data_IF_802052217855
#
_entry.id   IF_802052217855
#
_cell.length_a   1.000
_cell.length_b   1.000
_cell.length_c   1.000
_cell.angle_alpha   90.00
_cell.angle_beta   90.00
_cell.angle_gamma   90.00
#
_symmetry.space_group_name_H-M   'P 1'
#
loop_
_entity.id
_entity.type
_entity.pdbx_description
1 polymer ?
#
# COMPACT_ATOMS: atom_id res chain seq x y z
N UNK A 1 -24.92 38.57 4.75
CA UNK A 1 -23.99 37.82 5.55
C UNK A 1 -25.27 36.17 6.35
N UNK A 2 -24.83 34.94 5.54
CA UNK A 2 -25.84 33.80 6.48
C UNK A 2 -25.07 33.35 8.13
N UNK A 3 -26.00 33.91 8.81
CA UNK A 3 -25.68 33.92 10.15
C UNK A 3 -25.29 32.22 10.35
N UNK A 4 -24.17 31.78 10.97
CA UNK A 4 -24.13 30.35 11.41
C UNK A 4 -25.01 30.38 12.53
N UNK A 5 -25.75 29.29 12.60
CA UNK A 5 -26.82 28.96 13.72
C UNK A 5 -25.86 27.86 14.99
N UNK A 6 -26.10 27.97 16.12
CA UNK A 6 -25.09 27.41 16.92
C UNK A 6 -25.13 25.92 16.66
N UNK A 7 -25.77 25.01 16.39
CA UNK A 7 -26.52 23.59 15.86
C UNK A 7 -25.81 23.68 14.74
N UNK A 8 -25.40 24.26 13.73
CA UNK A 8 -25.64 24.31 12.42
C UNK A 8 -24.60 23.00 11.68
N UNK A 9 -23.35 23.30 12.73
CA UNK A 9 -21.92 21.94 12.21
C UNK A 9 -22.37 20.75 12.76
N UNK A 10 -23.17 20.49 13.66
CA UNK A 10 -23.87 19.32 14.25
C UNK A 10 -24.53 18.59 13.49
N UNK A 11 -25.95 19.58 13.00
CA UNK A 11 -27.09 19.29 12.10
C UNK A 11 -26.30 18.51 10.71
N UNK A 12 -25.30 19.46 10.06
CA UNK A 12 -24.37 18.95 9.03
C UNK A 12 -23.43 17.49 9.32
N UNK A 13 -23.02 17.46 10.38
CA UNK A 13 -22.63 15.71 10.95
C UNK A 13 -23.23 14.95 10.95
N UNK A 14 -24.52 15.20 11.40
CA UNK A 14 -25.56 13.74 11.65
C UNK A 14 -25.80 13.88 10.08
N UNK A 15 -26.44 14.79 9.02
CA UNK A 15 -26.60 14.80 7.64
C UNK A 15 -25.26 13.56 6.94
N UNK A 16 -24.36 13.75 7.23
CA UNK A 16 -22.79 12.94 6.69
C UNK A 16 -23.09 11.54 7.49
N UNK A 17 -23.06 11.51 8.07
CA UNK A 17 -23.75 10.03 9.15
C UNK A 17 -24.63 9.31 8.02
N UNK A 18 -25.70 10.01 8.49
CA UNK A 18 -27.23 9.47 7.43
C UNK A 18 -26.97 9.21 6.02
N UNK A 19 -25.89 10.10 5.31
CA UNK A 19 -25.58 9.65 4.29
C UNK A 19 -24.60 8.45 3.89
N UNK A 20 -23.83 8.29 4.93
CA UNK A 20 -22.63 7.03 4.55
C UNK A 20 -21.55 7.29 5.12
N UNK A 21 -21.21 8.10 5.46
CA UNK A 21 -19.83 8.72 5.59
C UNK A 21 -19.07 7.61 5.81
N UNK A 22 -18.06 7.07 4.04
CA UNK A 22 -16.82 6.01 4.65
C UNK A 22 -15.69 6.48 5.78
N UNK A 23 -15.53 7.37 6.02
CA UNK A 23 -14.63 7.32 7.36
C UNK A 23 -15.38 6.96 8.77
N UNK A 24 -16.41 6.93 8.68
CA UNK A 24 -16.82 6.66 10.57
C UNK A 24 -16.77 5.48 10.82
N UNK A 25 -16.64 4.47 9.42
CA UNK A 25 -16.53 2.85 9.97
C UNK A 25 -14.79 2.75 10.89
N UNK A 26 -13.94 3.83 10.41
CA UNK A 26 -12.26 3.94 10.38
C UNK A 26 -12.00 4.54 12.16
N UNK A 27 -12.93 5.48 12.71
CA UNK A 27 -13.16 5.63 13.66
C UNK A 27 -13.29 4.54 15.14
N UNK A 28 -13.84 3.68 14.76
CA UNK A 28 -14.17 2.34 15.45
C UNK A 28 -12.43 1.72 15.24
N UNK A 29 -11.25 1.97 14.28
CA UNK A 29 -10.30 1.22 14.34
C UNK A 29 -9.14 2.09 16.42
N UNK A 30 -8.79 1.55 16.71
CA UNK A 30 -7.99 1.64 18.12
C UNK A 30 -6.45 2.26 17.41
N UNK A 31 -6.14 3.20 16.62
CA UNK A 31 -5.34 4.29 16.72
C UNK A 31 -4.22 3.96 17.52
N UNK A 32 -4.43 3.89 18.44
CA UNK A 32 -3.19 4.36 19.61
C UNK A 32 -2.39 3.09 19.32
N UNK A 33 -2.91 1.98 18.76
CA UNK A 33 -1.99 0.82 19.03
C UNK A 33 -0.52 1.22 17.97
N UNK A 34 -0.62 1.83 17.19
CA UNK A 34 0.41 2.47 16.65
C UNK A 34 1.22 3.61 16.81
N UNK A 35 1.04 4.18 17.68
CA UNK A 35 1.03 5.50 18.49
C UNK A 35 2.64 5.05 18.93
N UNK A 36 2.50 3.74 20.38
CA UNK A 36 4.23 4.08 20.38
C UNK A 36 5.34 3.70 19.44
N UNK A 37 5.01 2.75 18.59
CA UNK A 37 6.31 2.33 17.92
C UNK A 37 6.75 3.07 16.97
N UNK A 38 5.93 4.45 17.11
CA UNK A 38 5.81 5.70 15.84
C UNK A 38 6.93 6.84 16.62
N UNK A 39 6.20 6.77 18.19
CA UNK A 39 6.85 7.82 18.79
C UNK A 39 8.44 7.57 18.88
N UNK A 40 8.83 6.25 19.04
CA UNK A 40 9.98 5.04 19.39
C UNK A 40 10.99 6.09 18.64
N UNK A 41 10.36 5.26 17.25
CA UNK A 41 11.55 5.79 15.74
C UNK A 41 11.43 6.93 15.64
N UNK A 42 10.68 8.51 16.05
CA UNK A 42 10.69 9.50 15.51
C UNK A 42 11.34 10.11 17.13
N UNK A 43 11.81 9.24 18.11
CA UNK A 43 12.38 10.19 19.17
C UNK A 43 13.82 10.93 18.61
N UNK A 44 13.77 11.89 19.28
CA UNK A 44 14.83 12.74 18.26
C UNK A 44 15.65 13.03 20.17
N UNK A 45 17.24 12.97 20.47
CA UNK A 45 17.28 13.98 21.23
C UNK A 45 17.53 15.60 21.37
N UNK A 46 16.73 15.43 22.61
CA UNK A 46 16.56 17.00 22.91
C UNK A 46 17.78 17.99 23.01
N UNK A 47 18.05 18.63 21.91
CA UNK A 47 19.36 19.63 21.76
C UNK A 47 18.73 20.86 22.34
N UNK A 48 17.95 20.74 23.48
CA UNK A 48 17.31 22.10 24.28
C UNK A 48 15.88 22.87 24.53
N UNK A 49 15.87 23.32 25.42
CA UNK A 49 14.72 23.43 26.05
C UNK A 49 13.54 24.53 25.15
N UNK A 50 14.17 24.40 23.95
CA UNK A 50 13.05 25.42 22.65
C UNK A 50 13.10 24.73 21.47
N UNK A 51 11.75 25.29 20.70
CA UNK A 51 10.98 24.35 19.52
C UNK A 51 10.13 24.41 19.65
N UNK A 52 8.75 24.51 18.43
CA UNK A 52 7.72 24.18 18.53
C UNK A 52 7.36 22.99 18.69
N UNK A 53 6.34 22.52 19.37
CA UNK A 53 6.07 21.10 19.83
C UNK A 53 5.05 20.42 18.66
N UNK A 54 5.20 19.34 18.60
CA UNK A 54 5.10 18.17 17.17
C UNK A 54 3.58 18.42 17.46
N UNK A 55 2.96 18.45 16.46
CA UNK A 55 1.58 17.96 16.01
C UNK A 55 1.59 16.42 17.17
N UNK A 56 0.01 16.18 17.47
CA UNK A 56 -0.10 14.65 18.23
C UNK A 56 0.27 13.55 17.30
N UNK A 57 0.56 12.90 17.27
CA UNK A 57 1.14 11.90 16.36
C UNK A 57 -0.02 10.52 15.96
N UNK A 58 -1.20 10.67 16.87
CA UNK A 58 -2.04 10.14 16.27
C UNK A 58 -3.17 10.88 15.03
N UNK A 59 -3.17 12.23 15.27
CA UNK A 59 -3.94 13.00 14.78
C UNK A 59 -2.45 13.23 12.93
N UNK A 60 -1.39 12.91 13.35
CA UNK A 60 -0.75 13.14 12.15
C UNK A 60 -0.78 11.48 10.85
N UNK A 61 -1.01 10.13 11.87
CA UNK A 61 -0.85 9.24 11.22
C UNK A 61 -2.70 9.35 10.54
N UNK A 62 -3.71 9.65 11.47
CA UNK A 62 -4.79 9.93 10.15
C UNK A 62 -4.89 10.81 9.43
N UNK A 63 -4.10 11.59 9.21
CA UNK A 63 -3.55 12.62 8.34
C UNK A 63 -2.86 11.97 6.99
N UNK A 64 -2.41 11.39 7.45
CA UNK A 64 -1.56 10.19 6.19
C UNK A 64 -2.40 9.18 6.29
N UNK A 65 -3.22 8.79 6.77
CA UNK A 65 -4.34 7.51 5.94
C UNK A 65 -5.15 8.42 5.34
N UNK A 66 -5.88 9.36 5.67
CA UNK A 66 -6.69 10.64 4.90
C UNK A 66 -5.71 10.69 3.60
N UNK A 67 -4.77 11.34 3.42
CA UNK A 67 -3.94 11.25 1.80
C UNK A 67 -3.86 10.11 1.09
N UNK A 68 -3.30 8.92 1.71
CA UNK A 68 -2.99 7.99 0.99
C UNK A 68 -4.64 7.60 0.75
N UNK A 69 -5.98 6.98 1.25
CA UNK A 69 -7.32 6.35 0.97
C UNK A 69 -7.59 7.72 -0.18
N UNK A 70 -7.42 8.86 -0.14
CA UNK A 70 -7.95 9.95 -1.58
C UNK A 70 -7.13 9.99 -2.42
N UNK A 71 -6.27 9.44 -2.41
CA UNK A 71 -5.18 9.24 -2.80
C UNK A 71 -4.51 10.84 -3.83
N UNK A 72 -4.41 11.95 -2.14
CA UNK A 72 -4.15 13.31 -2.31
C UNK A 72 -2.63 13.86 -2.49
N UNK A 73 -2.35 14.49 -2.94
CA UNK A 73 -0.87 15.44 -2.66
C UNK A 73 -0.74 15.72 -1.45
N UNK A 74 0.25 16.55 -1.06
CA UNK A 74 0.62 17.00 0.43
C UNK A 74 -0.47 18.18 0.68
N UNK A 75 -0.02 18.86 -0.69
CA UNK A 75 -1.19 20.37 -0.36
C UNK A 75 -2.64 20.05 -0.93
N UNK A 76 -3.17 19.42 -1.66
CA UNK A 76 -4.50 18.53 -1.77
C UNK A 76 -5.02 17.75 -0.35
N UNK A 77 -3.99 17.51 0.66
CA UNK A 77 -4.41 17.05 1.89
C UNK A 77 -4.70 18.23 2.90
N UNK A 78 -3.50 19.26 2.90
CA UNK A 78 -4.02 20.40 3.87
C UNK A 78 -4.90 21.29 3.20
N UNK A 79 -5.34 21.06 1.74
CA UNK A 79 -6.10 22.02 1.61
C UNK A 79 -7.90 21.00 2.04
N UNK A 80 -7.96 19.64 1.67
CA UNK A 80 -9.35 18.79 1.79
C UNK A 80 -9.51 18.99 2.87
N UNK A 81 -8.50 19.08 4.30
CA UNK A 81 -8.88 18.93 5.90
C UNK A 81 -9.42 19.93 5.91
N UNK A 82 -9.44 21.22 5.57
CA UNK A 82 -9.56 22.62 5.99
C UNK A 82 -11.48 22.56 5.14
N UNK A 83 -11.38 22.27 4.02
CA UNK A 83 -12.60 22.14 2.93
C UNK A 83 -13.91 21.04 3.41
N UNK A 84 -13.43 20.06 4.26
CA UNK A 84 -14.27 18.95 4.12
C UNK A 84 -14.59 18.78 5.91
N UNK A 85 -16.09 19.41 6.32
CA UNK A 85 -16.38 18.46 7.72
C UNK A 85 -15.99 16.95 8.13
N UNK A 86 -16.34 15.76 6.82
CA UNK A 86 -15.84 14.77 7.23
C UNK A 86 -14.08 14.54 7.33
N UNK A 87 -13.51 14.97 7.18
CA UNK A 87 -11.97 14.73 7.42
C UNK A 87 -12.44 15.43 8.93
N UNK A 88 -12.54 16.93 9.09
CA UNK A 88 -11.96 17.08 10.42
C UNK A 88 -12.45 16.02 11.40
N UNK A 89 -13.72 15.72 11.34
CA UNK A 89 -14.62 14.65 12.36
C UNK A 89 -13.27 13.69 12.29
N UNK A 90 -13.21 13.25 11.30
CA UNK A 90 -12.28 11.56 11.36
C UNK A 90 -10.95 12.01 12.45
N UNK A 91 -10.65 13.02 11.69
CA UNK A 91 -9.35 13.62 12.49
C UNK A 91 -9.69 13.79 14.04
N UNK A 92 -10.87 14.10 14.48
CA UNK A 92 -11.04 15.03 16.10
C UNK A 92 -10.22 16.54 16.01
N UNK A 93 -10.46 17.63 14.97
CA UNK A 93 -10.29 18.67 14.90
C UNK A 93 -11.82 19.20 14.66
N UNK A 94 -11.92 20.79 15.59
CA UNK A 94 -13.00 21.62 15.13
C UNK A 94 -12.52 22.67 14.25
N UNK A 95 -13.80 23.21 13.55
CA UNK A 95 -13.36 24.41 12.47
C UNK A 95 -11.94 25.31 12.92
N UNK A 96 -12.20 25.86 14.65
CA UNK A 96 -11.07 26.53 14.65
C UNK A 96 -10.09 25.85 14.88
N UNK A 97 -9.98 24.78 14.81
CA UNK A 97 -8.34 24.18 14.91
C UNK A 97 -7.28 24.28 13.87
N UNK A 98 -5.99 24.58 14.10
CA UNK A 98 -5.38 24.46 13.25
C UNK A 98 -4.81 23.21 12.60
N UNK A 99 -4.85 22.90 11.34
CA UNK A 99 -4.38 21.70 10.34
C UNK A 99 -3.15 21.86 10.30
N UNK A 100 -2.14 20.98 9.98
CA UNK A 100 -1.08 20.84 9.61
C UNK A 100 -0.62 21.08 8.03
N UNK A 101 -0.04 22.03 8.21
CA UNK A 101 0.38 22.17 6.60
C UNK A 101 1.22 21.57 6.12
N UNK A 102 1.24 21.54 4.32
CA UNK A 102 1.64 20.38 3.76
C UNK A 102 3.06 20.09 4.14
N UNK A 103 4.39 20.82 4.10
CA UNK A 103 5.56 20.35 4.85
C UNK A 103 5.18 19.98 6.28
N UNK A 104 4.60 20.30 6.71
CA UNK A 104 4.49 19.06 7.98
C UNK A 104 3.77 18.18 7.99
N UNK A 105 3.17 17.76 7.17
CA UNK A 105 2.67 16.54 6.52
C UNK A 105 3.77 15.78 5.84
N UNK A 106 4.55 16.16 5.04
CA UNK A 106 5.88 15.85 4.20
C UNK A 106 6.86 15.51 5.04
N UNK A 107 7.23 16.09 6.02
CA UNK A 107 7.52 15.51 7.09
C UNK A 107 7.85 14.46 7.52
N UNK A 108 6.63 14.19 7.97
CA UNK A 108 6.29 13.36 9.54
C UNK A 108 6.46 12.43 7.92
N UNK A 109 5.90 12.22 7.05
CA UNK A 109 6.13 11.09 5.75
C UNK A 109 7.20 10.97 5.92
N UNK A 110 8.23 12.12 5.56
CA UNK A 110 9.51 10.94 4.96
C UNK A 110 10.30 10.37 5.81
N UNK A 111 10.14 11.40 7.64
CA UNK A 111 10.72 10.28 8.74
C UNK A 111 9.77 9.04 8.84
N UNK A 112 8.59 8.96 9.03
CA UNK A 112 8.30 7.12 8.54
C UNK A 112 8.64 6.09 7.80
N UNK A 113 8.78 7.47 6.33
CA UNK A 113 9.21 6.69 5.63
C UNK A 113 10.70 5.86 5.23
N UNK A 114 11.52 6.92 5.47
CA UNK A 114 13.16 6.12 6.09
C UNK A 114 12.77 5.75 7.22
N UNK A 115 12.10 4.99 8.50
CA UNK A 115 12.21 4.65 9.13
C UNK A 115 11.29 3.33 9.17
N UNK A 116 10.84 2.83 7.69
CA UNK A 116 10.23 1.76 7.36
C UNK A 116 8.56 1.49 8.30
N UNK A 117 8.33 2.34 8.80
CA UNK A 117 7.28 2.17 10.04
C UNK A 117 5.96 1.41 8.65
N UNK A 118 5.82 2.03 7.88
CA UNK A 118 4.68 0.68 6.86
C UNK A 118 4.37 -0.31 7.09
N UNK A 119 6.05 -0.96 7.06
CA UNK A 119 5.96 -2.54 7.54
C UNK A 119 5.57 -3.03 9.19
N UNK A 120 6.14 -2.28 9.99
CA UNK A 120 5.89 -2.27 11.15
C UNK A 120 4.39 -2.13 12.10
N UNK A 121 3.66 -1.04 11.20
CA UNK A 121 2.61 -1.04 11.28
C UNK A 121 1.55 -1.95 10.92
N UNK A 122 2.08 -2.94 9.52
CA UNK A 122 1.23 -3.81 9.18
C UNK A 122 1.21 -4.84 9.72
N UNK A 123 2.54 -5.35 10.21
CA UNK A 123 2.81 -6.13 10.97
C UNK A 123 1.75 -6.61 12.70
N UNK A 124 1.71 -5.12 12.83
CA UNK A 124 1.78 -5.05 14.52
C UNK A 124 -0.46 -5.05 14.22
N UNK A 125 -0.80 -4.76 12.78
CA UNK A 125 -2.37 -4.98 12.73
C UNK A 125 -2.47 -6.05 12.56
N UNK A 126 -1.33 -7.08 11.33
CA UNK A 126 -1.58 -8.44 10.88
C UNK A 126 -1.74 -9.33 12.66
N UNK A 127 -0.90 -9.01 13.60
CA UNK A 127 -0.81 -9.90 14.80
C UNK A 127 -2.08 -9.73 15.60
N UNK A 128 -2.73 -8.47 15.20
CA UNK A 128 -4.25 -8.31 16.05
C UNK A 128 -4.62 -8.85 15.29
N UNK A 129 -5.19 -9.58 13.44
CA UNK A 129 -6.20 -9.95 12.97
C UNK A 129 -5.49 -11.50 13.11
N UNK A 130 -4.73 -11.96 13.55
CA UNK A 130 -4.36 -13.16 13.90
C UNK A 130 -5.09 -13.90 15.49
N UNK A 131 -4.40 -12.97 16.32
CA UNK A 131 -4.91 -13.04 17.50
C UNK A 131 -6.64 -13.59 17.47
N UNK A 132 -7.36 -12.56 16.78
CA UNK A 132 -9.16 -12.57 16.53
C UNK A 132 -9.16 -13.56 15.76
N UNK A 133 -8.56 -14.66 14.95
CA UNK A 133 -8.66 -15.70 13.87
C UNK A 133 -8.94 -15.45 13.12
N UNK A 134 -9.18 -13.87 12.33
CA UNK A 134 -9.61 -13.42 11.10
C UNK A 134 -9.02 -13.87 10.02
N UNK A 135 -7.76 -14.39 9.54
CA UNK A 135 -6.45 -14.55 9.21
C UNK A 135 -6.49 -16.33 9.43
N UNK A 136 -7.04 -17.03 8.62
CA UNK A 136 -7.19 -18.84 9.05
C UNK A 136 -5.97 -19.30 8.31
N UNK A 137 -5.44 -19.22 6.74
CA UNK A 137 -4.35 -19.19 6.80
C UNK A 137 -5.08 -20.79 5.80
N UNK A 138 -6.47 -21.32 5.48
CA UNK A 138 -6.69 -22.83 5.37
C UNK A 138 -6.70 -22.11 3.66
N UNK A 139 -5.67 -21.48 3.34
CA UNK A 139 -5.87 -21.41 2.45
C UNK A 139 -5.26 -20.18 1.36
N UNK A 140 -4.18 -19.65 0.94
CA UNK A 140 -3.66 -18.15 0.36
C UNK A 140 -3.20 -18.53 -0.68
N UNK A 141 -3.79 -16.82 -1.26
CA UNK A 141 -3.66 -16.72 -2.71
C UNK A 141 -2.68 -15.42 -2.56
N UNK A 142 -1.75 -15.95 -3.64
CA UNK A 142 -0.66 -14.74 -4.28
C UNK A 142 -0.78 -14.27 -5.56
N UNK A 143 -1.06 -13.06 -5.81
CA UNK A 143 -1.05 -12.03 -7.00
C UNK A 143 -0.31 -10.53 -6.92
N UNK A 144 0.11 -10.17 -8.12
CA UNK A 144 0.63 -9.02 -8.21
C UNK A 144 -0.23 -7.76 -9.08
N UNK A 145 -0.10 -6.68 -8.16
CA UNK A 145 -0.54 -5.46 -9.01
C UNK A 145 0.56 -4.38 -9.46
N UNK A 146 0.31 -3.82 -10.82
CA UNK A 146 0.98 -2.48 -10.93
C UNK A 146 1.57 -0.96 -10.19
N UNK A 147 1.72 -0.82 -9.95
CA UNK A 147 1.96 0.72 -9.11
C UNK A 147 2.92 2.22 -10.01
N UNK A 148 1.77 2.59 -10.52
CA UNK A 148 3.01 3.74 -11.70
C UNK A 148 3.00 4.66 -11.17
N UNK A 149 4.72 4.88 -11.38
CA UNK A 149 5.31 6.03 -10.71
C UNK A 149 4.98 7.27 -12.01
N UNK A 150 5.58 8.38 -11.97
CA UNK A 150 5.55 9.39 -12.75
C UNK A 150 6.78 9.29 -14.14
N UNK A 151 6.52 8.93 -15.16
CA UNK A 151 7.21 8.44 -16.13
C UNK A 151 8.00 9.81 -16.97
N UNK A 152 9.32 9.36 -16.61
CA UNK A 152 10.45 10.05 -16.89
C UNK A 152 10.90 10.33 -17.99
N UNK A 153 11.41 11.50 -18.63
CA UNK A 153 12.30 11.84 -20.18
C UNK A 153 13.46 11.45 -19.48
N UNK A 154 14.31 10.18 -20.32
CA UNK A 154 15.56 9.70 -20.30
C UNK A 154 15.73 9.16 -21.62
N UNK A 155 17.16 9.72 -22.01
CA UNK A 155 17.71 9.08 -23.21
C UNK A 155 17.43 7.39 -23.27
N UNK A 156 17.84 6.03 -24.25
CA UNK A 156 17.87 4.70 -23.89
C UNK A 156 19.14 4.44 -23.38
N UNK A 157 20.56 5.55 -23.54
CA UNK A 157 21.59 5.29 -22.78
C UNK A 157 21.90 5.00 -20.90
N UNK A 158 20.94 6.63 -20.67
CA UNK A 158 20.39 6.65 -19.08
C UNK A 158 19.74 5.14 -19.05
N UNK A 159 18.45 5.21 -19.67
CA UNK A 159 17.57 3.64 -19.33
C UNK A 159 18.46 2.36 -19.27
N UNK A 160 19.62 2.70 -19.78
CA UNK A 160 20.00 1.04 -19.78
C UNK A 160 21.16 1.14 -18.63
N UNK A 161 21.79 2.24 -18.80
CA UNK A 161 22.61 2.14 -17.15
C UNK A 161 21.51 1.99 -15.87
N UNK A 162 20.66 2.97 -15.47
CA UNK A 162 19.54 2.45 -14.63
C UNK A 162 19.30 1.17 -14.71
N UNK A 163 18.96 0.70 -15.74
CA UNK A 163 18.60 -0.70 -15.68
C UNK A 163 19.47 -1.80 -15.30
N UNK A 164 20.63 -1.61 -15.51
CA UNK A 164 22.11 -1.86 -15.06
C UNK A 164 22.34 -2.17 -13.63
N UNK A 165 21.68 -1.02 -13.07
CA UNK A 165 21.92 -1.25 -11.32
C UNK A 165 22.59 0.27 -11.35
N UNK A 166 23.06 1.44 -12.63
CA UNK A 166 24.05 1.97 -12.26
C UNK A 166 23.44 3.71 -12.77
N UNK A 167 23.57 4.71 -11.59
CA UNK A 167 23.66 6.30 -12.13
C UNK A 167 24.24 6.28 -13.26
N UNK A 168 24.00 6.87 -14.24
CA UNK A 168 24.32 8.30 -14.94
C UNK A 168 25.81 8.80 -14.17
N UNK A 169 27.25 9.02 -15.01
CA UNK A 169 28.38 9.43 -14.19
C UNK A 169 27.67 10.74 -14.53
N UNK A 170 27.02 11.19 -15.21
CA UNK A 170 26.65 12.96 -15.53
C UNK A 170 25.70 13.43 -14.27
N UNK A 171 24.80 12.60 -13.73
CA UNK A 171 24.24 12.97 -12.83
C UNK A 171 25.32 12.93 -11.19
N UNK A 172 25.63 12.66 -11.07
CA UNK A 172 26.43 12.43 -10.05
C UNK A 172 27.64 13.67 -10.36
N UNK A 173 27.78 14.01 -11.02
CA UNK A 173 29.25 15.50 -11.15
C UNK A 173 28.24 16.18 -9.91
N UNK A 174 28.98 17.17 -9.21
CA UNK A 174 29.07 17.78 -8.33
C UNK A 174 28.11 19.41 -8.39
N UNK A 175 27.65 19.77 -10.27
CA UNK A 175 27.42 20.84 -10.52
C UNK A 175 26.22 21.10 -9.99
N UNK A 176 25.24 22.16 -9.39
CA UNK A 176 24.16 22.59 -9.26
C UNK A 176 23.12 21.78 -10.74
N UNK A 177 23.48 21.80 -11.58
CA UNK A 177 22.53 21.48 -12.74
C UNK A 177 21.94 19.73 -12.44
N UNK A 178 23.57 18.67 -12.62
CA UNK A 178 23.48 17.44 -12.22
C UNK A 178 22.83 17.13 -10.88
N UNK A 179 23.19 17.70 -9.46
CA UNK A 179 22.65 17.35 -8.60
C UNK A 179 20.97 17.78 -8.50
N UNK A 180 20.52 18.58 -8.90
CA UNK A 180 19.04 19.27 -9.29
C UNK A 180 18.51 17.76 -10.30
N UNK A 181 19.03 17.49 -11.36
CA UNK A 181 18.79 16.26 -12.08
C UNK A 181 18.72 14.96 -11.37
N UNK A 182 19.05 14.60 -10.86
CA UNK A 182 19.62 13.58 -10.14
C UNK A 182 18.52 13.40 -8.82
N UNK A 183 18.44 14.12 -8.24
CA UNK A 183 17.20 14.57 -7.20
C UNK A 183 15.55 14.30 -7.88
N UNK A 184 15.70 14.80 -9.18
CA UNK A 184 14.10 14.89 -10.08
C UNK A 184 14.32 13.49 -10.74
N UNK A 185 14.93 12.42 -10.70
CA UNK A 185 15.02 11.26 -11.42
C UNK A 185 15.19 10.29 -10.37
N UNK A 186 13.87 9.18 -10.17
CA UNK A 186 13.55 7.71 -9.82
C UNK A 186 14.91 6.84 -10.65
N UNK A 187 15.42 6.35 -9.60
CA UNK A 187 16.92 5.58 -10.37
C UNK A 187 16.05 3.80 -10.12
N UNK A 188 14.91 3.84 -9.68
CA UNK A 188 14.84 2.63 -8.61
C UNK A 188 13.11 1.97 -9.33
N UNK A 189 12.33 2.66 -10.23
CA UNK A 189 11.32 2.50 -10.84
C UNK A 189 11.43 2.24 -12.25
N UNK A 190 11.11 0.95 -12.56
CA UNK A 190 11.78 -0.06 -14.07
C UNK A 190 10.27 -0.01 -14.75
N UNK A 191 10.65 0.05 -16.02
CA UNK A 191 9.70 -0.60 -17.18
C UNK A 191 9.38 -2.06 -17.20
N UNK A 192 8.07 -2.45 -17.38
CA UNK A 192 7.70 -3.54 -17.58
C UNK A 192 6.49 -3.62 -18.84
N UNK A 193 6.10 -4.48 -19.24
CA UNK A 193 5.11 -4.38 -20.62
C UNK A 193 4.14 -5.87 -19.87
N UNK A 194 2.62 -5.54 -19.82
CA UNK A 194 2.15 -6.81 -19.33
C UNK A 194 0.55 -6.67 -20.31
N UNK A 195 0.12 -7.66 -21.15
CA UNK A 195 -1.20 -7.79 -21.92
C UNK A 195 -0.91 -6.39 -23.21
N UNK A 196 0.27 -6.40 -23.73
CA UNK A 196 0.69 -5.35 -24.23
C UNK A 196 0.51 -3.47 -23.87
N UNK A 197 0.09 -2.95 -22.58
CA UNK A 197 0.30 -1.95 -21.87
C UNK A 197 1.38 -1.75 -20.96
N UNK A 198 1.92 -0.68 -21.46
CA UNK A 198 3.53 -0.12 -20.76
C UNK A 198 2.96 0.52 -19.21
N UNK A 199 4.04 -0.12 -17.75
CA UNK A 199 4.36 -0.02 -16.66
C UNK A 199 4.98 0.79 -16.75
N UNK A 200 5.02 1.83 -15.93
CA UNK A 200 6.64 2.32 -15.34
C UNK A 200 6.64 2.61 -13.59
N UNK A 201 7.20 2.09 -13.11
CA UNK A 201 6.83 2.15 -11.46
C UNK A 201 7.68 1.03 -10.07
N UNK A 202 6.15 0.11 -9.79
CA UNK A 202 6.46 -0.40 -9.49
C UNK A 202 5.78 -1.99 -9.39
N UNK A 203 5.63 -2.97 -8.44
CA UNK A 203 4.58 -4.27 -8.27
C UNK A 203 4.27 -3.96 -6.62
N UNK A 204 3.37 -4.19 -6.52
CA UNK A 204 2.65 -4.69 -4.90
C UNK A 204 2.28 -6.15 -5.20
N UNK A 205 3.58 -6.89 -4.26
CA UNK A 205 2.39 -8.65 -4.42
C UNK A 205 1.88 -8.51 -3.34
N UNK A 206 0.78 -9.07 -2.86
CA UNK A 206 0.25 -9.70 -1.99
C UNK A 206 0.03 -11.49 -1.96
N UNK A 207 0.26 -11.84 -0.85
CA UNK A 207 -0.66 -12.59 -0.18
C UNK A 207 -1.88 -12.76 0.96
N UNK A 208 -2.67 -13.05 0.03
CA UNK A 208 -3.94 -12.62 0.87
C UNK A 208 -4.71 -14.27 1.52
N UNK A 209 -5.44 -14.04 2.40
CA UNK A 209 -6.21 -15.17 3.21
C UNK A 209 -7.50 -16.03 2.26
N UNK A 210 -7.32 -16.89 1.86
CA UNK A 210 -8.71 -17.28 0.50
C UNK A 210 -10.31 -16.84 1.55
N UNK A 211 -10.62 -17.18 3.09
CA UNK A 211 -11.89 -16.65 3.06
C UNK A 211 -12.23 -15.64 3.81
N UNK A 212 -11.41 -14.28 4.56
CA UNK A 212 -11.40 -13.15 4.53
C UNK A 212 -11.45 -12.03 4.05
N UNK A 213 -10.44 -12.83 2.84
CA UNK A 213 -9.90 -11.62 1.45
C UNK A 213 -9.08 -10.49 2.28
N UNK A 214 -8.35 -10.80 3.61
CA UNK A 214 -7.33 -9.93 4.26
C UNK A 214 -5.90 -10.06 3.31
N UNK A 215 -4.94 -9.06 3.60
CA UNK A 215 -3.28 -9.51 3.16
C UNK A 215 -2.45 -9.76 4.52
N UNK A 216 -2.20 -11.06 4.50
CA UNK A 216 -1.53 -11.63 5.39
C UNK A 216 -0.36 -11.16 5.02
N UNK A 217 0.23 -10.92 3.93
CA UNK A 217 1.81 -10.56 3.53
C UNK A 217 2.09 -9.86 2.26
N UNK A 218 2.76 -8.93 2.11
CA UNK A 218 3.20 -8.30 1.15
C UNK A 218 4.23 -7.79 0.81
N UNK A 219 5.02 -7.74 -0.79
CA UNK A 219 6.54 -7.23 -1.02
C UNK A 219 6.31 -6.23 -2.34
N UNK A 220 7.18 -5.39 -2.06
CA UNK A 220 7.45 -4.43 -3.48
C UNK A 220 8.58 -4.26 -3.52
N UNK A 221 8.62 -4.16 -5.18
CA UNK A 221 9.71 -4.76 -6.20
C UNK A 221 9.53 -3.61 -6.95
N UNK A 222 10.28 -3.37 -7.56
CA UNK A 222 10.15 -2.74 -9.40
C UNK A 222 9.25 -3.52 -10.34
N UNK A 223 8.77 -2.41 -11.29
CA UNK A 223 7.76 -3.61 -11.78
C UNK A 223 8.81 -4.42 -13.12
N UNK A 224 9.73 -4.02 -13.46
CA UNK A 224 10.63 -5.31 -14.40
C UNK A 224 10.46 -6.86 -13.57
N UNK A 225 10.85 -6.87 -12.05
CA UNK A 225 10.93 -7.92 -11.49
C UNK A 225 9.67 -8.97 -11.53
N UNK A 226 9.94 -10.54 -12.07
CA UNK A 226 8.97 -11.37 -12.40
C UNK A 226 8.23 -11.38 -11.08
N UNK A 227 7.01 -12.25 -11.31
CA UNK A 227 6.30 -12.42 -10.24
C UNK A 227 6.71 -13.38 -9.57
N UNK A 228 7.19 -14.55 -9.68
CA UNK A 228 7.79 -15.93 -9.65
C UNK A 228 8.84 -15.39 -8.55
N UNK A 229 9.50 -14.32 -8.42
CA UNK A 229 11.04 -14.25 -7.73
C UNK A 229 10.40 -13.32 -6.29
N UNK A 230 8.99 -13.34 -6.60
CA UNK A 230 8.71 -12.66 -5.16
C UNK A 230 8.09 -13.27 -4.28
N UNK A 231 7.74 -14.80 -4.94
CA UNK A 231 7.03 -15.83 -4.14
C UNK A 231 7.79 -16.53 -2.80
N UNK A 232 9.29 -16.32 -2.86
CA UNK A 232 9.63 -16.93 -1.75
C UNK A 232 9.40 -15.54 -0.31
N UNK A 233 9.50 -14.84 -0.82
CA UNK A 233 9.01 -13.59 0.50
C UNK A 233 8.03 -13.88 1.03
N UNK A 234 7.13 -14.19 0.07
CA UNK A 234 5.47 -14.01 0.43
C UNK A 234 5.32 -15.55 1.36
N UNK A 235 5.64 -16.46 1.06
CA UNK A 235 5.31 -18.56 1.08
C UNK A 235 5.75 -18.19 3.15
N UNK A 236 4.88 -18.69 4.16
CA UNK A 236 5.02 -18.98 5.22
C UNK A 236 4.96 -20.39 5.73
N UNK A 237 5.57 -21.18 6.76
CA UNK A 237 5.29 -22.19 7.30
C UNK A 237 4.13 -22.62 7.59
N UNK A 238 3.12 -21.45 7.75
CA UNK A 238 2.14 -21.80 8.45
C UNK A 238 0.96 -22.01 7.11
N UNK A 239 1.42 -21.60 6.07
CA UNK A 239 0.43 -22.09 4.87
C UNK A 239 -0.04 -23.59 4.44
N UNK A 240 -1.48 -23.70 4.44
CA UNK A 240 -1.71 -24.71 4.32
C UNK A 240 -1.81 -24.90 2.78
N UNK A 241 -2.24 -23.98 1.97
CA UNK A 241 -2.87 -24.26 0.54
C UNK A 241 -2.25 -22.42 -0.13
N UNK A 242 -1.58 -23.03 -1.43
CA UNK A 242 -1.03 -22.12 -1.94
C UNK A 242 -2.04 -21.97 -3.63
N UNK A 243 -2.82 -20.35 -3.91
CA UNK A 243 -3.13 -20.29 -4.97
C UNK A 243 -2.83 -19.19 -5.84
N UNK A 244 -2.32 -19.45 -7.02
CA UNK A 244 -1.28 -18.43 -7.44
C UNK A 244 -1.84 -18.45 -9.49
N UNK A 245 -1.37 -17.41 -10.18
CA UNK A 245 -2.02 -17.88 -11.18
C UNK A 245 -0.17 -18.52 -11.93
N UNK A 246 -0.31 -18.59 -13.30
CA UNK A 246 0.34 -19.78 -14.26
C UNK A 246 2.04 -19.15 -13.96
N UNK A 247 1.93 -17.78 -13.90
CA UNK A 247 3.34 -16.62 -13.65
C UNK A 247 4.43 -17.32 -12.23
N UNK A 248 3.29 -17.94 -11.84
CA UNK A 248 4.08 -18.58 -10.57
C UNK A 248 4.44 -19.97 -10.89
N UNK A 249 4.23 -19.94 -11.72
CA UNK A 249 5.35 -21.67 -11.88
C UNK A 249 6.29 -22.17 -11.88
N UNK A 250 6.80 -23.03 -11.72
CA UNK A 250 8.56 -22.99 -11.93
C UNK A 250 9.27 -24.26 -10.86
N UNK A 251 10.20 -24.97 -11.21
CA UNK A 251 10.35 -26.07 -10.27
C UNK A 251 11.06 -25.87 -8.77
N UNK A 252 11.77 -24.21 -8.62
CA UNK A 252 11.91 -23.29 -7.53
C UNK A 252 10.76 -23.59 -6.57
N UNK A 253 9.64 -22.99 -7.13
CA UNK A 253 8.65 -22.34 -6.56
C UNK A 253 7.37 -24.03 -6.09
N UNK A 254 7.27 -24.54 -6.85
CA UNK A 254 7.13 -26.18 -6.20
C UNK A 254 8.16 -26.93 -5.57
N UNK A 255 9.46 -26.98 -5.70
CA UNK A 255 10.23 -27.27 -4.46
C UNK A 255 9.94 -26.58 -3.50
N UNK A 256 9.70 -25.33 -2.96
CA UNK A 256 9.72 -24.54 -2.00
C UNK A 256 8.04 -24.98 -1.16
N UNK A 257 6.86 -25.22 -1.97
CA UNK A 257 5.82 -25.47 -1.72
C UNK A 257 6.03 -26.98 -0.79
N UNK A 258 6.60 -27.95 -1.87
CA UNK A 258 7.14 -29.10 -1.20
C UNK A 258 7.71 -29.82 0.08
N UNK A 259 8.30 -28.57 0.39
CA UNK A 259 9.52 -28.74 1.54
C UNK A 259 8.71 -28.19 2.57
N UNK A 260 7.93 -27.14 2.60
CA UNK A 260 7.23 -26.23 2.95
C UNK A 260 5.59 -27.10 3.90
N UNK A 261 6.10 -28.86 3.09
CA UNK A 261 4.45 -29.65 2.87
C UNK A 261 2.86 -28.33 2.66
N UNK A 262 3.18 -27.18 1.78
CA UNK A 262 2.17 -26.56 0.99
C UNK A 262 1.26 -27.30 0.24
N UNK A 263 0.15 -27.39 0.14
CA UNK A 263 -0.68 -27.72 -1.26
C UNK A 263 -0.60 -26.94 -1.99
N UNK A 264 0.44 -27.23 -3.36
CA UNK A 264 0.21 -26.47 -4.72
C UNK A 264 -0.71 -26.52 -5.54
N UNK A 265 -1.63 -25.58 -5.43
CA UNK A 265 -2.97 -24.97 -6.26
C UNK A 265 -2.41 -23.91 -7.38
N UNK A 266 -1.46 -23.52 -7.86
CA UNK A 266 -1.07 -22.37 -8.69
C UNK A 266 -1.51 -23.31 -10.04
N UNK A 267 -2.22 -22.36 -11.35
CA UNK A 267 -2.44 -22.98 -12.23
C UNK A 267 -1.62 -23.14 -13.67
N UNK A 268 -1.75 -24.29 -14.27
CA UNK A 268 -0.79 -24.68 -14.63
C UNK A 268 -0.70 -24.35 -16.17
N UNK A 269 0.67 -24.26 -16.46
CA UNK A 269 1.17 -23.26 -18.00
C UNK A 269 1.03 -24.45 -18.47
N UNK A 270 0.38 -23.70 -19.93
CA UNK A 270 0.71 -24.64 -21.36
C UNK A 270 2.10 -23.97 -22.06
N UNK A 271 2.20 -24.53 -23.35
CA UNK A 271 3.35 -23.97 -23.80
C UNK A 271 2.95 -24.49 -25.51
N UNK A 272 3.96 -23.69 -26.17
CA UNK A 272 3.57 -23.87 -27.45
C UNK A 272 3.23 -25.25 -28.76
N UNK A 273 4.37 -25.78 -27.67
CA UNK A 273 3.81 -27.48 -28.33
C UNK A 273 3.30 -28.58 -27.20
N UNK A 274 2.54 -28.03 -26.40
CA UNK A 274 2.32 -28.54 -25.16
C UNK A 274 1.26 -27.81 -24.91
N UNK A 275 -0.15 -27.84 -25.39
CA UNK A 275 -1.16 -26.75 -24.79
C UNK A 275 -1.98 -27.86 -24.04
N UNK A 276 -2.17 -27.01 -22.61
CA UNK A 276 -3.26 -27.76 -22.03
C UNK A 276 -4.27 -28.60 -22.28
N UNK A 277 -4.31 -29.93 -21.52
CA UNK A 277 -5.08 -31.18 -21.54
C UNK A 277 -6.91 -30.08 -21.52
N UNK A 278 -8.13 -30.79 -22.02
CA UNK A 278 -9.15 -31.04 -20.87
C UNK A 278 -9.67 -30.48 -19.65
N UNK A 279 -8.80 -31.91 -19.02
CA UNK A 279 -8.92 -32.01 -17.51
C UNK A 279 -8.01 -30.88 -17.06
N UNK A 280 -6.95 -30.57 -17.28
CA UNK A 280 -6.13 -29.23 -16.68
C UNK A 280 -6.58 -28.41 -16.99
N UNK A 281 -7.42 -27.37 -18.31
CA UNK A 281 -8.77 -26.58 -18.41
C UNK A 281 -9.37 -26.43 -16.92
N UNK A 282 -10.04 -27.48 -16.55
CA UNK A 282 -11.09 -27.72 -15.92
C UNK A 282 -10.64 -27.49 -14.14
N UNK A 283 -9.39 -28.22 -13.90
CA UNK A 283 -8.85 -27.91 -12.91
C UNK A 283 -7.92 -26.09 -12.81
N UNK A 284 -7.79 -25.61 -13.65
CA UNK A 284 -7.36 -24.67 -14.18
C UNK A 284 -8.72 -23.21 -13.45
N UNK A 285 -9.64 -23.74 -14.49
CA UNK A 285 -11.08 -22.73 -13.65
C UNK A 285 -11.32 -23.02 -12.73
N UNK A 286 -11.11 -24.24 -11.83
CA UNK A 286 -11.69 -24.12 -10.36
C UNK A 286 -10.67 -23.31 -9.07
N UNK A 287 -9.41 -23.43 -9.62
CA UNK A 287 -8.23 -22.39 -9.40
C UNK A 287 -8.40 -21.39 -9.45
N UNK A 288 -8.83 -20.50 -10.60
CA UNK A 288 -8.75 -19.30 -10.80
C UNK A 288 -10.64 -18.91 -10.37
N UNK A 289 -11.54 -20.06 -10.03
CA UNK A 289 -12.48 -19.24 -9.16
C UNK A 289 -12.12 -19.02 -7.82
N UNK A 290 -11.19 -19.43 -7.45
CA UNK A 290 -10.71 -19.31 -6.24
C UNK A 290 -9.72 -17.86 -5.83
N UNK A 291 -8.35 -18.02 -6.94
CA UNK A 291 -7.92 -16.85 -6.96
C UNK A 291 -8.23 -15.64 -7.33
N UNK A 292 -9.00 -15.63 -8.07
CA UNK A 292 -10.60 -14.29 -8.51
C UNK A 292 -10.83 -13.16 -7.14
N UNK A 293 -10.84 -14.05 -6.44
CA UNK A 293 -11.13 -13.16 -4.52
C UNK A 293 -10.02 -12.71 -4.76
N UNK A 294 -8.74 -12.62 -5.19
CA UNK A 294 -7.78 -11.53 -4.82
C UNK A 294 -8.12 -10.10 -5.93
N UNK A 295 -8.65 -10.33 -6.49
CA UNK A 295 -9.07 -9.14 -7.64
C UNK A 295 -10.17 -8.37 -6.64
N UNK A 296 -10.91 -8.60 -5.80
CA UNK A 296 -11.53 -7.69 -4.58
C UNK A 296 -10.41 -6.90 -3.78
N UNK A 297 -9.65 -7.30 -3.66
CA UNK A 297 -8.30 -6.82 -2.94
C UNK A 297 -8.16 -5.23 -4.01
N UNK A 298 -7.44 -5.50 -5.01
CA UNK A 298 -7.14 -4.87 -6.23
C UNK A 298 -8.31 -4.09 -6.29
N UNK A 299 -9.59 -4.24 -6.69
CA UNK A 299 -10.67 -3.09 -6.53
C UNK A 299 -10.85 -2.70 -5.89
N UNK A 300 -10.55 -2.69 -5.00
CA UNK A 300 -11.20 -2.11 -3.68
C UNK A 300 -9.79 -1.03 -4.12
N UNK A 301 -8.73 -1.04 -3.81
CA UNK A 301 -7.17 -0.19 -3.84
C UNK A 301 -7.52 0.75 -5.39
N UNK A 302 -8.14 0.43 -6.26
CA UNK A 302 -8.03 0.85 -7.48
C UNK A 302 -9.55 1.79 -7.92
N UNK A 303 -10.84 1.07 -6.97
CA UNK A 303 -11.78 2.08 -6.77
C UNK A 303 -12.25 3.02 -5.69
N UNK A 304 -12.51 2.58 -4.60
CA UNK A 304 -12.65 2.65 -3.08
C UNK A 304 -11.45 4.22 -2.64
N UNK A 305 -10.14 3.73 -3.44
CA UNK A 305 -8.95 4.24 -2.89
C UNK A 305 -8.67 5.38 -3.99
N UNK A 306 -9.40 5.42 -5.08
CA UNK A 306 -8.87 6.17 -6.29
C UNK A 306 -7.21 5.74 -6.80
N UNK A 307 -7.25 4.05 -6.67
CA UNK A 307 -5.73 4.05 -6.82
C UNK A 307 -4.81 3.87 -6.18
N UNK A 308 -3.60 3.86 -6.67
CA UNK A 308 -2.28 4.25 -6.34
C UNK A 308 -1.12 4.45 -7.05
N UNK A 309 -1.05 5.89 -6.88
CA UNK A 309 -0.14 6.83 -7.82
C UNK A 309 1.02 7.25 -6.88
N UNK A 310 2.17 6.60 -7.16
CA UNK A 310 3.44 7.15 -6.48
C UNK A 310 3.65 8.17 -6.89
N UNK A 311 3.82 9.52 -5.87
CA UNK A 311 4.23 10.70 -6.60
C UNK A 311 5.40 11.44 -6.17
N UNK A 312 6.26 10.20 -5.21
CA UNK A 312 7.69 10.42 -4.71
C UNK A 312 8.50 10.08 -5.18
N UNK A 313 9.87 9.88 -4.98
CA UNK A 313 10.89 9.49 -5.73
C UNK A 313 11.67 7.93 -4.59
N UNK A 314 11.93 6.82 -5.72
CA UNK A 314 12.67 6.19 -5.16
C UNK A 314 11.97 4.79 -4.49
N UNK A 315 12.37 3.80 -4.27
CA UNK A 315 11.62 2.34 -3.70
C UNK A 315 11.19 2.51 -2.41
N UNK A 316 11.84 2.92 -1.29
CA UNK A 316 11.61 3.46 -0.12
C UNK A 316 9.97 4.35 0.16
N UNK A 317 10.22 4.99 -0.48
CA UNK A 317 8.69 6.23 -0.42
C UNK A 317 8.03 5.50 -0.78
N UNK A 318 7.81 4.78 -2.23
CA UNK A 318 7.37 3.44 -3.18
C UNK A 318 6.53 2.37 -2.31
N UNK A 319 7.39 2.04 -1.56
CA UNK A 319 6.73 0.88 -0.54
C UNK A 319 6.50 1.22 0.61
N UNK A 320 7.19 2.35 1.30
CA UNK A 320 6.09 3.09 2.23
C UNK A 320 4.50 2.84 1.78
N UNK A 321 4.27 4.05 0.84
CA UNK A 321 3.07 4.20 0.14
C UNK A 321 2.32 3.24 -0.25
N UNK A 322 3.11 2.01 -0.50
CA UNK A 322 1.92 0.85 -1.10
C UNK A 322 2.12 0.24 0.45
N UNK A 323 2.82 -0.12 1.47
CA UNK A 323 2.40 -0.70 2.83
C UNK A 323 1.33 -0.12 3.14
N UNK A 324 1.01 1.80 3.39
CA UNK A 324 0.22 1.79 3.89
C UNK A 324 -1.19 1.68 3.21
N UNK A 325 -1.09 1.41 1.95
CA UNK A 325 -2.49 1.18 1.29
C UNK A 325 -2.70 -0.20 1.75
N UNK A 326 -2.09 -1.31 1.71
CA UNK A 326 -2.01 -2.47 2.13
C UNK A 326 -2.61 -2.53 3.82
N UNK A 327 -2.14 -1.94 4.50
CA UNK A 327 -2.69 -1.57 5.91
C UNK A 327 -4.01 -0.82 5.78
N UNK A 328 -4.38 0.02 5.13
CA UNK A 328 -5.63 0.65 4.96
C UNK A 328 -6.91 -0.07 4.40
N UNK A 329 -6.64 -0.96 3.32
CA UNK A 329 -7.53 -2.20 2.93
C UNK A 329 -7.60 -2.93 4.08
N UNK A 330 -6.68 -3.72 4.91
CA UNK A 330 -7.17 -4.35 6.17
C UNK A 330 -7.75 -3.77 7.04
N UNK A 331 -7.55 -2.69 7.39
CA UNK A 331 -8.33 -1.88 8.19
C UNK A 331 -9.82 -1.54 7.86
N UNK A 332 -9.70 -1.25 6.60
CA UNK A 332 -11.33 -1.38 6.10
C UNK A 332 -12.18 -2.68 5.77
N UNK A 333 -11.24 -3.55 5.48
CA UNK A 333 -11.62 -5.04 5.33
C UNK A 333 -12.22 -5.36 7.19
N UNK A 334 -11.21 -5.18 7.79
CA UNK A 334 -11.84 -6.18 9.21
C UNK A 334 -12.99 -4.71 9.76
N UNK A 335 -13.07 -3.83 9.56
CA UNK A 335 -14.35 -2.89 9.92
C UNK A 335 -15.28 -3.68 9.19
N UNK A 336 -15.31 -3.87 7.86
CA UNK A 336 -16.46 -5.01 7.25
C UNK A 336 -16.61 -5.64 7.94
N UNK A 337 -15.98 -6.97 8.30
CA UNK A 337 -16.04 -7.92 8.75
C UNK A 337 -16.85 -8.13 9.81
N UNK A 338 -16.04 -7.59 11.19
CA UNK A 338 -16.92 -6.96 12.53
C UNK A 338 -18.35 -6.26 12.10
N UNK A 339 -18.58 -5.56 11.45
CA UNK A 339 -19.97 -4.93 11.61
C UNK A 339 -20.83 -6.78 10.51
N UNK A 340 -20.25 -7.51 10.05
CA UNK A 340 -21.35 -8.40 9.40
C UNK A 340 -21.19 -9.63 9.93
N UNK A 341 -20.10 -9.57 11.14
CA UNK A 341 -20.14 -10.71 12.50
C UNK A 341 -21.51 -10.88 12.95
#
# INVERSE_FOLDING_TARGET
MLQAGIFDEINRLERLTELGDPLEKLSEINWDMFVPMINRALAKEHKGPGGRPRYDTKLMLKVLMLKRMYNLSFEQTEYQINDRLSFMRFLGLSISDKVPDANTIWNFYNDLSEAKLADQMFDAFKQKLLDERMILREGSIVDATFVDAPRQRNTREENQKIKDGNVPEEWKKQEPKAQHKLRQKDTDARWATKNRERHYGYKNHVKVDQKSKLIDRYTVTDAAVHDSQAMNDLITDDDSTMYADSAYTGDPITKALATKGIKNQICEKGFRNHPLTEEQKERNREKSRIRSRVEHVFGFMTGSMNGITIRTIGIKRAAFDIGITNLLYNLHRYCFLCATA
#
